data_IF_554546943296
#
_entry.id   IF_554546943296
#
_cell.length_a   1.000
_cell.length_b   1.000
_cell.length_c   1.000
_cell.angle_alpha   90.00
_cell.angle_beta   90.00
_cell.angle_gamma   90.00
#
_symmetry.space_group_name_H-M   'P 1'
#
loop_
_entity.id
_entity.type
_entity.pdbx_description
1 polymer ?
#
# COMPACT_ATOMS: atom_id res chain seq x y z
N UNK A 1 -3.00 1.92 -10.82
CA UNK A 1 -3.31 3.25 -10.39
C UNK A 1 -4.17 2.67 -8.88
N UNK A 2 -4.68 3.08 -7.82
CA UNK A 2 -4.85 2.33 -6.66
C UNK A 2 -5.96 3.42 -6.90
N UNK A 3 -7.50 2.46 -6.53
CA UNK A 3 -8.64 3.08 -7.11
C UNK A 3 -8.88 3.60 -5.95
N UNK A 4 -8.23 3.91 -4.81
CA UNK A 4 -9.16 4.69 -3.64
C UNK A 4 -7.64 5.37 -2.99
N UNK A 5 -7.80 6.43 -2.23
CA UNK A 5 -6.66 7.16 -1.75
C UNK A 5 -6.76 5.93 -0.14
N UNK A 6 -5.63 6.23 0.84
CA UNK A 6 -5.20 6.10 1.91
C UNK A 6 -6.20 6.90 3.02
N UNK A 7 -6.30 6.32 4.17
CA UNK A 7 -7.93 6.57 5.10
C UNK A 7 -7.44 6.16 6.46
N UNK A 8 -8.03 7.71 7.03
CA UNK A 8 -7.92 7.33 8.60
C UNK A 8 -8.50 6.37 9.32
N UNK A 9 -10.18 6.01 8.90
CA UNK A 9 -10.73 5.15 9.16
C UNK A 9 -10.21 3.80 9.02
N UNK A 10 -10.27 3.15 7.70
CA UNK A 10 -9.39 2.15 7.79
C UNK A 10 -7.87 1.76 8.55
N UNK A 11 -7.47 2.70 9.29
CA UNK A 11 -6.15 2.38 9.90
C UNK A 11 -4.98 2.83 8.48
N UNK A 12 -4.85 2.76 7.30
CA UNK A 12 -4.35 3.05 6.47
C UNK A 12 -2.85 4.21 6.44
N UNK A 13 -3.43 5.51 7.30
CA UNK A 13 -3.00 6.53 7.86
C UNK A 13 -3.26 6.68 9.27
N UNK A 14 -2.05 7.66 9.79
CA UNK A 14 -2.46 8.03 11.59
C UNK A 14 -3.04 9.09 11.11
N UNK A 15 -4.07 9.59 12.16
CA UNK A 15 -4.37 11.05 12.75
C UNK A 15 -3.56 12.40 11.80
N UNK A 16 -2.15 11.58 12.06
CA UNK A 16 -0.93 12.85 11.74
C UNK A 16 -0.66 12.82 10.46
N UNK A 17 -1.58 12.08 9.42
CA UNK A 17 -1.19 11.88 8.20
C UNK A 17 0.02 10.69 7.82
N UNK A 18 0.32 10.03 8.97
CA UNK A 18 1.65 9.32 8.38
C UNK A 18 1.50 7.61 8.15
N UNK A 19 1.88 7.12 7.32
CA UNK A 19 1.57 6.30 7.00
C UNK A 19 2.04 4.81 7.60
N UNK A 20 1.10 4.19 7.84
CA UNK A 20 0.97 2.67 8.91
C UNK A 20 1.59 1.36 7.69
N UNK A 21 2.71 1.50 7.54
CA UNK A 21 3.43 0.30 6.70
C UNK A 21 2.83 -0.89 6.98
N UNK A 22 3.05 -1.34 8.11
CA UNK A 22 2.22 -3.07 8.61
C UNK A 22 1.05 -3.03 8.16
N UNK A 23 0.03 -1.98 7.55
CA UNK A 23 -1.51 -1.91 7.78
C UNK A 23 -1.49 -2.23 5.77
N UNK A 24 -0.40 -1.39 5.23
CA UNK A 24 -0.46 -1.25 3.69
C UNK A 24 0.25 -2.77 3.52
N UNK A 25 1.57 -2.90 4.01
CA UNK A 25 1.79 -4.42 3.58
C UNK A 25 1.34 -5.26 3.65
N UNK A 26 0.22 -5.62 4.56
CA UNK A 26 -0.85 -6.59 4.64
C UNK A 26 -1.92 -6.50 3.63
N UNK A 27 -1.81 -5.54 3.36
CA UNK A 27 -3.10 -5.23 2.51
C UNK A 27 -2.96 -5.09 0.38
N UNK A 28 -1.36 -4.51 0.41
CA UNK A 28 -0.92 -4.27 -0.74
C UNK A 28 0.40 -4.92 -1.26
N UNK A 29 0.32 -5.41 -0.12
CA UNK A 29 2.20 -6.47 -0.05
C UNK A 29 2.02 -7.02 -1.52
N UNK A 30 1.12 -8.01 -2.24
CA UNK A 30 0.93 -8.93 -3.33
C UNK A 30 1.26 -7.90 -4.33
N UNK A 31 0.45 -6.84 -4.40
CA UNK A 31 0.28 -5.58 -5.76
C UNK A 31 1.80 -5.39 -5.64
N UNK A 32 2.28 -4.89 -4.65
CA UNK A 32 3.60 -4.49 -4.93
C UNK A 32 5.18 -4.88 -5.13
N UNK A 33 4.84 -6.73 -4.53
CA UNK A 33 5.67 -7.52 -5.02
C UNK A 33 5.51 -8.03 -6.90
N UNK A 34 4.44 -7.94 -6.83
CA UNK A 34 3.76 -8.16 -8.74
C UNK A 34 4.22 -7.22 -9.25
N UNK A 35 4.13 -5.74 -9.00
CA UNK A 35 4.35 -4.49 -9.48
C UNK A 35 6.46 -4.47 -9.65
N UNK A 36 7.02 -5.00 -9.11
CA UNK A 36 8.49 -5.15 -8.89
C UNK A 36 8.67 -6.17 -9.57
N UNK A 37 8.06 -7.18 -9.24
CA UNK A 37 8.37 -8.68 -10.23
C UNK A 37 8.17 -8.11 -11.44
N UNK A 38 6.89 -7.70 -12.26
CA UNK A 38 7.05 -7.20 -13.40
C UNK A 38 8.04 -6.77 -13.95
N UNK A 39 8.40 -5.61 -13.10
CA UNK A 39 9.87 -4.48 -13.82
C UNK A 39 10.97 -5.29 -13.85
N UNK A 40 11.44 -6.41 -12.72
CA UNK A 40 12.56 -7.55 -13.27
C UNK A 40 12.47 -8.32 -14.35
N UNK A 41 11.29 -8.83 -14.74
CA UNK A 41 11.42 -9.34 -15.81
C UNK A 41 11.55 -8.99 -17.19
N UNK A 42 12.52 -7.56 -17.40
CA UNK A 42 12.13 -6.28 -18.53
C UNK A 42 13.51 -6.50 -18.99
#
# INVERSE_FOLDING_TARGET
MLDKPFTIENGEITPSLKIRRKVIEERYGNLIDDMYSSLQKK
#
